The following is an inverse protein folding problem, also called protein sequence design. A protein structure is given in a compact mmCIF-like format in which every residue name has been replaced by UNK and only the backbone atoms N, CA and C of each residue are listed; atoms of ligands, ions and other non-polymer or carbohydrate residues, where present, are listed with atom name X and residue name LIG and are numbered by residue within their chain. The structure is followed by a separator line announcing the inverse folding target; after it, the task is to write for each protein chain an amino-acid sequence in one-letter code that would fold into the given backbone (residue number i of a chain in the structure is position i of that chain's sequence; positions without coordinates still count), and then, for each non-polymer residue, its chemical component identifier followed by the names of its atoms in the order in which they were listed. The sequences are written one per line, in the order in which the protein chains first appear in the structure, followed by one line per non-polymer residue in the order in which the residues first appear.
data_IF_759391370545
#
_entry.id   IF_759391370545
#
_cell.length_a   1.000
_cell.length_b   1.000
_cell.length_c   1.000
_cell.angle_alpha   90.00
_cell.angle_beta   90.00
_cell.angle_gamma   90.00
#
_symmetry.space_group_name_H-M   'P 1'
#
loop_
_entity.id
_entity.type
_entity.pdbx_description
1 polymer ?
#
# COMPACT_ATOMS: atom_id res chain seq x y z
N UNK A 1 31.42 33.05 -22.91
CA UNK A 1 30.18 32.84 -22.36
C UNK A 1 28.97 32.27 -22.85
N UNK A 2 29.36 30.93 -22.94
CA UNK A 2 27.91 29.71 -23.40
C UNK A 2 27.73 28.85 -22.23
N UNK A 3 28.41 28.81 -21.05
CA UNK A 3 27.92 27.80 -19.79
C UNK A 3 26.84 28.53 -19.01
N UNK A 4 26.37 29.87 -18.89
CA UNK A 4 25.45 30.35 -17.48
C UNK A 4 23.95 29.93 -18.23
N UNK A 5 24.16 30.29 -19.59
CA UNK A 5 22.66 30.34 -20.68
C UNK A 5 22.43 28.79 -20.89
N UNK A 6 22.93 27.97 -21.33
CA UNK A 6 22.46 26.34 -20.91
C UNK A 6 22.21 25.37 -19.25
N UNK A 7 23.07 25.99 -18.32
CA UNK A 7 22.93 25.57 -16.94
C UNK A 7 21.35 26.43 -16.95
N UNK A 8 20.68 27.74 -16.80
CA UNK A 8 19.88 28.48 -16.69
C UNK A 8 18.17 27.49 -17.42
N UNK A 9 19.17 27.39 -19.00
CA UNK A 9 17.86 26.35 -19.69
C UNK A 9 18.03 25.07 -18.86
N UNK A 10 18.56 24.63 -18.73
CA UNK A 10 18.85 22.97 -18.18
C UNK A 10 17.97 22.73 -16.79
N UNK A 11 18.50 23.93 -15.82
CA UNK A 11 17.13 24.16 -14.64
C UNK A 11 16.34 24.45 -14.54
N UNK A 12 15.47 25.23 -15.90
CA UNK A 12 14.20 25.50 -16.10
C UNK A 12 13.17 24.37 -16.70
N UNK A 13 13.75 23.52 -17.11
CA UNK A 13 13.60 22.19 -17.78
C UNK A 13 13.39 21.56 -17.01
N UNK A 14 14.15 21.39 -15.65
CA UNK A 14 14.34 20.79 -14.66
C UNK A 14 12.66 21.01 -13.56
N UNK A 15 12.78 22.10 -13.44
CA UNK A 15 11.68 22.28 -12.32
C UNK A 15 10.40 22.79 -13.21
N UNK A 16 10.14 22.36 -14.51
CA UNK A 16 8.86 21.91 -15.05
C UNK A 16 8.76 20.43 -15.05
N UNK A 17 10.32 19.93 -15.37
CA UNK A 17 9.95 18.29 -15.26
C UNK A 17 8.93 17.67 -13.90
N UNK A 18 9.70 18.56 -12.36
CA UNK A 18 9.12 18.05 -11.38
C UNK A 18 7.88 18.51 -11.00
N UNK A 19 7.55 19.22 -11.53
CA UNK A 19 6.01 19.75 -11.36
C UNK A 19 5.14 19.35 -12.01
N UNK A 20 5.88 18.62 -13.52
CA UNK A 20 4.75 17.66 -13.92
C UNK A 20 4.61 16.54 -12.91
N UNK A 21 5.87 16.09 -12.94
CA UNK A 21 5.81 14.75 -12.17
C UNK A 21 5.09 14.97 -10.62
N UNK A 22 5.21 15.67 -9.98
CA UNK A 22 4.41 16.19 -8.45
C UNK A 22 2.76 16.13 -9.24
N UNK A 23 2.18 16.86 -10.08
CA UNK A 23 1.22 16.94 -11.46
C UNK A 23 0.61 15.40 -11.31
N UNK A 24 1.35 14.92 -12.16
CA UNK A 24 0.95 13.18 -12.39
C UNK A 24 0.74 11.96 -11.26
N UNK A 25 1.97 12.26 -9.72
CA UNK A 25 1.15 11.95 -8.86
C UNK A 25 0.24 12.38 -8.15
N UNK A 26 0.05 13.51 -7.95
CA UNK A 26 -1.21 14.28 -7.47
C UNK A 26 -2.53 13.22 -8.18
N UNK A 27 -2.50 12.79 -9.51
CA UNK A 27 -3.69 12.90 -10.58
C UNK A 27 -3.58 11.15 -10.04
N UNK A 28 -2.47 10.47 -10.08
CA UNK A 28 -2.53 8.84 -9.66
C UNK A 28 -3.05 8.60 -8.06
N UNK A 29 -2.83 9.67 -7.27
CA UNK A 29 -2.94 9.15 -5.85
C UNK A 29 -4.66 9.48 -5.88
N UNK A 30 -5.50 10.84 -6.75
CA UNK A 30 -6.41 10.94 -6.53
C UNK A 30 -7.52 9.98 -7.43
N UNK A 31 -7.00 9.18 -8.27
CA UNK A 31 -7.53 7.80 -9.03
C UNK A 31 -7.17 7.05 -7.58
N UNK A 32 -6.43 6.82 -7.06
CA UNK A 32 -6.38 5.37 -6.16
C UNK A 32 -7.55 5.99 -4.84
N UNK A 33 -7.54 7.03 -4.68
CA UNK A 33 -8.53 7.23 -3.55
C UNK A 33 -9.99 7.33 -4.42
N UNK A 34 -10.42 7.60 -5.42
CA UNK A 34 -11.60 7.46 -6.06
C UNK A 34 -11.93 6.23 -6.32
N UNK A 35 -10.87 5.14 -6.09
CA UNK A 35 -11.15 3.73 -6.01
C UNK A 35 -11.13 2.96 -7.25
N UNK A 36 -10.63 3.51 -8.72
CA UNK A 36 -10.76 3.01 -9.70
C UNK A 36 -9.40 2.06 -10.16
N UNK A 37 -8.30 1.61 -9.22
CA UNK A 37 -7.91 0.61 -8.97
C UNK A 37 -8.38 -0.29 -8.30
N UNK A 38 -8.97 -1.61 -8.69
CA UNK A 38 -9.70 -2.81 -8.31
C UNK A 38 -11.11 -2.80 -7.34
N UNK A 39 -12.02 -2.26 -8.58
CA UNK A 39 -13.58 -2.50 -8.64
C UNK A 39 -13.81 -4.19 -8.16
N UNK A 40 -14.19 -4.59 -7.08
CA UNK A 40 -14.67 -6.18 -7.07
C UNK A 40 -16.09 -6.49 -7.65
N UNK A 41 -15.37 -6.92 -9.18
CA UNK A 41 -15.82 -7.37 -10.25
C UNK A 41 -16.77 -8.67 -10.15
N UNK A 42 -17.95 -9.03 -10.65
CA UNK A 42 -18.74 -10.16 -10.59
C UNK A 42 -20.09 -10.03 -10.49
N UNK A 43 -21.03 -11.13 -11.36
CA UNK A 43 -22.66 -10.87 -10.75
C UNK A 43 -22.93 -12.03 -10.60
N UNK A 44 -22.14 -13.35 -10.55
CA UNK A 44 -22.66 -14.38 -9.84
C UNK A 44 -23.44 -14.62 -8.65
N UNK A 45 -24.03 -15.88 -8.38
CA UNK A 45 -24.90 -15.25 -6.61
C UNK A 45 -24.18 -15.69 -6.16
N UNK A 46 -22.69 -16.86 -6.09
CA UNK A 46 -21.68 -16.90 -5.38
C UNK A 46 -20.87 -15.23 -4.64
N UNK A 47 -20.51 -14.56 -5.61
CA UNK A 47 -19.97 -13.51 -6.19
C UNK A 47 -20.88 -12.25 -5.10
N UNK A 48 -21.76 -12.97 -5.01
CA UNK A 48 -23.27 -11.45 -4.59
C UNK A 48 -23.38 -12.06 -2.94
N UNK A 49 -22.55 -12.96 -2.56
CA UNK A 49 -22.75 -13.52 -1.39
C UNK A 49 -21.34 -13.17 -0.82
N UNK A 50 -20.12 -13.50 -1.08
CA UNK A 50 -19.15 -12.84 -0.54
C UNK A 50 -19.08 -11.07 -0.61
N UNK A 51 -19.88 -10.23 -1.41
CA UNK A 51 -20.09 -8.82 -1.13
C UNK A 51 -21.07 -8.35 -0.27
N UNK A 52 -22.12 -9.27 0.24
CA UNK A 52 -22.73 -8.99 1.61
C UNK A 52 -21.98 -9.26 2.43
N UNK A 53 -20.88 -10.27 2.71
CA UNK A 53 -20.20 -10.57 3.60
C UNK A 53 -19.17 -9.29 3.76
N UNK A 54 -18.25 -9.22 2.64
CA UNK A 54 -17.66 -8.10 2.64
C UNK A 54 -18.44 -6.66 3.68
N UNK A 55 -19.70 -6.21 3.08
CA UNK A 55 -20.55 -5.33 3.90
C UNK A 55 -20.28 -5.75 5.56
N UNK A 56 -20.63 -6.62 5.71
CA UNK A 56 -21.28 -7.11 7.37
C UNK A 56 -19.65 -6.85 8.23
N UNK A 57 -18.37 -7.80 7.60
CA UNK A 57 -17.18 -7.60 8.39
C UNK A 57 -16.51 -6.43 8.01
N UNK A 58 -16.45 -5.22 7.18
CA UNK A 58 -16.28 -4.44 6.92
C UNK A 58 -16.37 -3.46 7.87
N UNK A 59 -17.36 -3.37 8.90
CA UNK A 59 -17.69 -2.61 9.61
C UNK A 59 -17.26 -2.52 11.01
N UNK A 60 -16.67 -3.99 11.11
CA UNK A 60 -15.97 -4.33 12.32
C UNK A 60 -15.01 -4.24 12.50
N UNK A 61 -13.71 -4.67 14.06
CA UNK A 61 -12.94 -4.78 14.14
C UNK A 61 -12.31 -5.96 14.15
N UNK A 62 -13.10 -7.10 13.06
CA UNK A 62 -12.54 -8.71 13.22
C UNK A 62 -11.57 -8.69 12.79
N UNK A 63 -10.80 -9.87 12.44
CA UNK A 63 -9.50 -10.19 11.86
C UNK A 63 -10.27 -10.92 10.61
N UNK A 64 -9.96 -11.06 9.39
CA UNK A 64 -10.82 -11.52 8.34
C UNK A 64 -9.26 -12.63 7.86
N UNK A 65 -9.99 -13.63 7.86
CA UNK A 65 -9.46 -14.47 6.53
C UNK A 65 -9.97 -14.95 5.21
N UNK A 66 -9.22 -14.57 4.43
CA UNK A 66 -9.45 -14.75 2.68
C UNK A 66 -8.56 -15.48 2.40
N UNK A 67 -9.77 -16.57 1.76
CA UNK A 67 -9.14 -18.46 1.52
C UNK A 67 -9.62 -18.28 -0.24
N UNK A 68 -8.94 -18.69 -0.43
CA UNK A 68 -9.13 -19.19 -2.30
C UNK A 68 -7.93 -19.71 -2.86
N UNK A 69 -7.70 -20.08 -4.23
CA UNK A 69 -6.63 -20.42 -4.95
C UNK A 69 -5.95 -19.14 -5.34
N UNK A 70 -4.90 -19.86 -5.90
CA UNK A 70 -3.74 -18.79 -6.32
C UNK A 70 -4.43 -17.79 -7.81
N UNK A 71 -3.91 -16.73 -7.60
CA UNK A 71 -4.46 -16.19 -8.68
C UNK A 71 -6.14 -15.60 -8.47
N UNK A 72 -7.38 -16.07 -7.52
CA UNK A 72 -8.63 -15.53 -7.82
C UNK A 72 -8.69 -13.84 -7.33
N UNK A 73 -7.90 -13.26 -7.25
CA UNK A 73 -8.50 -11.91 -6.70
C UNK A 73 -8.50 -11.61 -5.66
N UNK A 74 -7.86 -12.52 -4.08
CA UNK A 74 -7.97 -12.49 -3.00
C UNK A 74 -7.36 -10.88 -2.41
N UNK A 75 -6.68 -10.07 -3.10
CA UNK A 75 -5.93 -8.62 -3.02
C UNK A 75 -7.27 -7.59 -3.32
N UNK A 76 -8.30 -8.65 -3.86
CA UNK A 76 -9.44 -7.37 -4.79
C UNK A 76 -10.47 -7.26 -3.39
N UNK A 77 -10.30 -8.63 -2.57
CA UNK A 77 -11.08 -8.90 -1.78
C UNK A 77 -10.87 -7.96 -0.83
N UNK A 78 -9.34 -7.98 -0.28
CA UNK A 78 -8.58 -6.96 1.06
C UNK A 78 -9.00 -5.80 0.64
N UNK A 79 -8.59 -5.22 -0.34
CA UNK A 79 -8.78 -3.94 -1.06
C UNK A 79 -10.43 -3.53 -0.51
N UNK A 80 -11.55 -3.95 -0.89
CA UNK A 80 -13.05 -4.02 -0.69
C UNK A 80 -13.64 -3.91 0.54
N UNK A 81 -13.01 -4.81 1.54
CA UNK A 81 -12.71 -4.48 3.33
C UNK A 81 -12.48 -3.32 3.57
N UNK A 82 -11.34 -2.91 2.89
CA UNK A 82 -10.63 -2.16 3.73
C UNK A 82 -11.30 -0.89 2.94
N UNK A 83 -11.10 -0.66 1.64
CA UNK A 83 -12.21 0.54 1.27
C UNK A 83 -13.95 1.00 1.89
N UNK A 84 -14.41 0.01 2.61
CA UNK A 84 -15.75 0.00 2.93
C UNK A 84 -15.75 -0.01 4.74
N UNK A 85 -14.46 0.17 5.24
CA UNK A 85 -14.46 0.21 6.45
C UNK A 85 -14.37 1.58 7.00
N UNK A 86 -14.25 1.09 8.54
CA UNK A 86 -14.15 2.73 9.12
C UNK A 86 -12.84 3.02 9.20
N UNK A 87 -11.82 2.45 8.72
CA UNK A 87 -10.55 2.53 8.85
C UNK A 87 -9.83 2.82 7.57
N UNK A 88 -10.71 3.33 6.48
CA UNK A 88 -10.32 3.35 4.65
C UNK A 88 -9.30 4.70 4.61
N UNK A 89 -9.37 5.74 5.70
CA UNK A 89 -8.58 6.82 5.79
C UNK A 89 -7.18 6.55 6.74
N UNK A 90 -6.94 5.37 6.60
CA UNK A 90 -5.59 5.08 7.59
C UNK A 90 -4.70 4.21 6.51
N UNK A 91 -3.16 4.23 7.13
CA UNK A 91 -2.29 3.35 6.47
C UNK A 91 -2.95 1.96 5.86
N UNK A 92 -2.71 1.65 4.68
CA UNK A 92 -3.20 0.20 4.81
C UNK A 92 -1.82 -0.40 3.99
N UNK A 93 -1.64 -1.51 4.53
CA UNK A 93 -0.26 -1.91 4.26
C UNK A 93 0.07 -3.66 4.46
N UNK A 94 0.39 -3.60 2.62
CA UNK A 94 0.11 -5.09 2.75
C UNK A 94 1.54 -5.73 2.13
N UNK A 95 1.36 -7.12 3.09
CA UNK A 95 2.58 -7.57 2.79
C UNK A 95 2.75 -8.92 2.13
N UNK A 96 3.49 -9.19 1.25
CA UNK A 96 3.58 -10.45 0.39
C UNK A 96 4.65 -11.25 1.49
N UNK A 97 4.16 -12.32 2.21
CA UNK A 97 4.88 -13.07 3.10
C UNK A 97 5.78 -13.95 2.43
N UNK A 98 5.16 -14.69 0.60
CA UNK A 98 6.20 -15.75 0.41
C UNK A 98 7.53 -14.62 -0.08
N UNK A 99 7.37 -13.53 -0.63
CA UNK A 99 8.23 -12.75 -0.95
C UNK A 99 9.59 -11.98 -0.24
N UNK A 100 9.51 -12.06 1.07
CA UNK A 100 10.05 -12.03 2.01
C UNK A 100 10.61 -13.28 2.82
N UNK A 101 12.45 -13.16 2.90
CA UNK A 101 12.99 -14.30 3.36
C UNK A 101 12.46 -14.84 4.97
N UNK A 102 12.58 -15.81 5.60
CA UNK A 102 11.89 -16.34 6.98
C UNK A 102 12.76 -15.58 7.73
N UNK A 103 14.24 -15.36 7.77
CA UNK A 103 15.39 -14.53 8.49
C UNK A 103 14.83 -13.17 8.57
N UNK A 104 13.99 -12.77 7.84
CA UNK A 104 14.06 -11.20 8.05
C UNK A 104 12.43 -10.92 8.03
N UNK A 105 11.44 -12.04 8.02
CA UNK A 105 10.73 -11.98 8.62
C UNK A 105 10.08 -10.88 9.75
N UNK A 106 10.47 -11.71 10.50
CA UNK A 106 9.88 -10.61 11.89
C UNK A 106 10.58 -9.77 12.04
N UNK A 107 12.29 -9.38 11.42
CA UNK A 107 12.36 -7.93 11.34
C UNK A 107 11.33 -6.84 10.69
N UNK A 108 11.09 -7.39 9.26
CA UNK A 108 9.95 -6.44 8.55
C UNK A 108 8.61 -6.33 9.80
N UNK A 109 8.37 -7.12 10.16
CA UNK A 109 6.96 -7.34 10.94
C UNK A 109 6.72 -5.92 12.01
N UNK A 110 8.16 -6.14 12.88
CA UNK A 110 8.00 -5.65 14.08
C UNK A 110 8.92 -4.68 14.07
N UNK A 111 10.13 -4.63 13.28
CA UNK A 111 11.22 -3.42 13.41
C UNK A 111 12.29 -3.81 13.97
N UNK A 112 13.44 -3.11 14.18
CA UNK A 112 14.63 -3.57 15.40
C UNK A 112 15.26 -2.34 15.71
N UNK A 113 16.12 -2.32 16.70
CA UNK A 113 16.55 -1.20 17.19
C UNK A 113 18.26 -1.78 16.85
N UNK A 114 19.07 -0.63 16.95
CA UNK A 114 20.05 -0.80 16.41
C UNK A 114 21.06 -1.99 17.35
N UNK A 115 21.69 -2.65 17.25
CA UNK A 115 22.47 -3.61 17.41
C UNK A 115 21.48 -4.62 18.41
N UNK A 116 20.77 -4.97 17.94
CA UNK A 116 19.60 -6.20 18.18
C UNK A 116 19.96 -7.84 17.93
N UNK A 117 20.88 -7.82 17.04
CA UNK A 117 21.15 -8.69 16.01
C UNK A 117 22.68 -8.33 15.03
N UNK A 118 23.42 -9.73 14.87
CA UNK A 118 24.63 -9.50 13.73
C UNK A 118 24.29 -9.02 12.51
N UNK A 119 24.71 -7.45 12.30
CA UNK A 119 24.05 -6.68 11.12
C UNK A 119 23.06 -5.75 11.54
N UNK A 120 22.68 -5.64 12.69
CA UNK A 120 21.71 -4.32 12.67
C UNK A 120 22.89 -3.67 13.61
N UNK A 121 23.64 -2.90 12.16
CA UNK A 121 24.04 -1.99 12.62
C UNK A 121 24.00 -0.08 12.26
N UNK A 122 23.39 -0.23 11.31
CA UNK A 122 23.24 1.01 10.75
C UNK A 122 22.20 1.69 11.64
N UNK A 123 21.06 1.48 11.64
CA UNK A 123 19.87 1.89 12.76
C UNK A 123 18.69 1.25 13.01
N UNK A 124 17.75 2.12 13.68
CA UNK A 124 16.43 1.56 14.38
C UNK A 124 15.59 1.55 12.86
N UNK A 125 14.77 0.41 12.58
CA UNK A 125 13.75 0.20 11.60
C UNK A 125 12.75 -0.09 12.70
N UNK A 126 11.66 0.59 12.12
CA UNK A 126 10.03 0.77 12.31
C UNK A 126 9.73 -0.53 11.33
N UNK A 127 8.41 -1.33 12.23
CA UNK A 127 8.24 -2.62 12.18
C UNK A 127 7.09 -2.19 11.12
N UNK A 128 6.29 -2.98 9.99
CA UNK A 128 4.85 -2.92 9.33
C UNK A 128 3.91 -3.04 9.90
N UNK A 129 3.80 -3.44 11.30
CA UNK A 129 2.64 -3.59 12.13
C UNK A 129 2.74 -1.38 12.59
N UNK A 130 3.79 -1.10 12.63
CA UNK A 130 3.85 0.26 13.71
C UNK A 130 3.44 0.70 12.27
N UNK A 131 3.85 0.81 11.06
CA UNK A 131 3.09 1.52 10.19
C UNK A 131 2.05 1.43 9.58
N UNK A 132 1.61 0.49 10.19
CA UNK A 132 -0.06 0.47 9.64
C UNK A 132 -0.94 0.67 10.74
N UNK A 133 -0.41 1.52 12.12
CA UNK A 133 -1.23 2.12 13.36
C UNK A 133 -2.12 2.68 13.05
N UNK A 134 -3.67 2.43 13.79
CA UNK A 134 -4.68 2.44 13.31
C UNK A 134 -5.71 2.54 12.47
N UNK A 135 -4.62 1.73 11.24
CA UNK A 135 -5.23 1.13 9.81
C UNK A 135 -5.61 -0.25 9.77
N UNK A 136 -4.91 -0.79 8.94
CA UNK A 136 -5.26 -2.25 8.34
C UNK A 136 -3.92 -2.84 8.06
#
# INVERSE_FOLDING_TARGET
MRNITELLELKAELEEAQKDKLQYLDELRLLKEKGLDGNLLGVSPAMNKIKKLIDHVAKTDATVLITGETGVGKEVIANEIYSRSKRNNKPFVKVNCSAIPETLLESELFGYVKGAFTGADNKDKIGLFEVADKGT
#
